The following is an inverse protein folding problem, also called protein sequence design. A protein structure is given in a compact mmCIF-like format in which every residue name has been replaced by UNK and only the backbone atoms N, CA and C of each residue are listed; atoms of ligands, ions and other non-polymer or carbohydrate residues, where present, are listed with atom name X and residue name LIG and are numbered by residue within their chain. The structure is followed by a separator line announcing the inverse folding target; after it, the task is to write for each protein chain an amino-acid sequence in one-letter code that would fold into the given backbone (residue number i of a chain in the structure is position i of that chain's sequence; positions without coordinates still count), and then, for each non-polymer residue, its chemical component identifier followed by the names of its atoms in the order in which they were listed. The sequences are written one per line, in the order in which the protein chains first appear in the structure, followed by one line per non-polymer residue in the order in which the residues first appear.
data_IF_328142741535
#
_entry.id   IF_328142741535
#
_cell.length_a   1.000
_cell.length_b   1.000
_cell.length_c   1.000
_cell.angle_alpha   90.00
_cell.angle_beta   90.00
_cell.angle_gamma   90.00
#
_symmetry.space_group_name_H-M   'P 1'
#
loop_
_entity.id
_entity.type
_entity.pdbx_description
1 polymer ?
#
# COMPACT_ATOMS: atom_id res chain seq x y z
N UNK A 1 -11.88 -7.19 6.11
CA UNK A 1 -11.64 -5.55 7.31
C UNK A 1 -11.36 -4.97 6.01
N UNK A 2 -11.19 -3.68 6.34
CA UNK A 2 -10.44 -3.01 5.53
C UNK A 2 -9.51 -2.13 6.20
N UNK A 3 -8.89 -0.86 5.29
CA UNK A 3 -7.79 -0.04 6.09
C UNK A 3 -8.27 1.18 7.29
N UNK A 4 -9.78 1.18 6.98
CA UNK A 4 -10.48 2.63 8.16
C UNK A 4 -10.39 2.53 9.40
N UNK A 5 -10.20 1.32 9.78
CA UNK A 5 -10.15 1.30 11.32
C UNK A 5 -8.31 1.54 11.70
N UNK A 6 -7.68 0.75 10.85
CA UNK A 6 -5.41 1.12 10.40
C UNK A 6 -5.45 2.82 10.83
N UNK A 7 -6.25 3.65 9.93
CA UNK A 7 -5.79 4.54 9.34
C UNK A 7 -6.19 5.42 10.64
N UNK A 8 -6.45 5.43 11.95
CA UNK A 8 -6.91 6.37 12.97
C UNK A 8 -5.56 6.38 13.69
N UNK A 9 -4.79 5.08 13.79
CA UNK A 9 -3.52 4.98 14.40
C UNK A 9 -2.41 5.15 13.56
N UNK A 10 -2.49 5.74 13.00
CA UNK A 10 -1.73 6.13 11.54
C UNK A 10 -0.98 7.66 11.34
N UNK A 11 -0.10 8.38 11.91
CA UNK A 11 0.12 9.58 11.58
C UNK A 11 0.22 10.33 10.28
N UNK A 12 0.30 9.22 8.92
CA UNK A 12 0.38 9.70 8.05
C UNK A 12 -1.19 9.79 7.28
N UNK A 13 -2.08 8.66 8.02
CA UNK A 13 -3.50 8.67 7.28
C UNK A 13 -4.88 9.17 7.89
N UNK A 14 -4.23 9.25 9.14
CA UNK A 14 -5.59 9.60 10.51
C UNK A 14 -6.14 11.03 9.94
N UNK A 15 -5.69 12.13 9.24
CA UNK A 15 -6.23 13.26 8.26
C UNK A 15 -7.24 12.90 7.58
N UNK A 16 -7.27 11.83 6.42
CA UNK A 16 -8.57 11.67 5.49
C UNK A 16 -9.94 11.11 5.85
N UNK A 17 -10.14 10.47 7.08
CA UNK A 17 -11.21 10.25 7.50
C UNK A 17 -11.73 11.75 8.33
N UNK A 18 -10.80 12.95 8.54
CA UNK A 18 -10.89 13.85 9.66
C UNK A 18 -11.67 14.66 8.55
N UNK A 19 -11.02 14.72 7.22
CA UNK A 19 -11.64 15.69 6.27
C UNK A 19 -12.67 15.34 5.26
N UNK A 20 -12.46 14.13 5.21
CA UNK A 20 -13.99 13.57 3.54
C UNK A 20 -14.35 12.41 4.14
N UNK A 21 -14.53 12.30 6.07
CA UNK A 21 -15.38 11.30 6.42
C UNK A 21 -14.47 9.99 5.90
N UNK A 22 -15.38 8.66 6.65
CA UNK A 22 -14.84 7.50 6.27
C UNK A 22 -15.47 7.16 4.88
N UNK A 23 -16.49 7.43 4.21
CA UNK A 23 -17.22 6.62 2.95
C UNK A 23 -16.08 8.15 2.12
N UNK A 24 -16.20 9.20 2.34
CA UNK A 24 -15.22 10.03 1.13
C UNK A 24 -13.81 9.78 1.24
N UNK A 25 -13.39 9.18 2.23
CA UNK A 25 -12.09 8.96 1.96
C UNK A 25 -11.59 7.19 1.78
N UNK A 26 -12.82 6.75 1.48
CA UNK A 26 -12.96 5.58 1.14
C UNK A 26 -13.21 5.50 -0.49
N UNK A 27 -13.86 6.66 -1.08
CA UNK A 27 -13.79 7.21 -2.69
C UNK A 27 -12.35 7.70 -2.63
N UNK A 28 -11.51 8.49 -2.08
CA UNK A 28 -10.28 9.08 -2.20
C UNK A 28 -9.25 7.89 -2.20
N UNK A 29 -9.05 7.31 -1.71
CA UNK A 29 -8.27 6.18 -1.51
C UNK A 29 -8.27 5.02 -2.94
N UNK A 30 -9.72 4.95 -2.91
CA UNK A 30 -10.31 3.83 -4.02
C UNK A 30 -10.18 4.46 -5.22
N UNK A 31 -10.12 6.17 -5.55
CA UNK A 31 -9.91 6.95 -6.88
C UNK A 31 -7.90 6.27 -7.19
N UNK A 32 -7.77 6.61 -6.00
CA UNK A 32 -6.22 6.68 -6.23
C UNK A 32 -5.41 5.27 -6.52
N UNK A 33 -6.19 3.84 -6.06
CA UNK A 33 -6.03 2.30 -6.11
C UNK A 33 -6.27 2.43 -7.51
N UNK A 34 -7.23 2.76 -8.11
CA UNK A 34 -8.18 2.39 -9.11
C UNK A 34 -7.19 3.00 -10.65
N UNK A 35 -6.64 4.68 -10.32
CA UNK A 35 -5.76 5.01 -11.07
C UNK A 35 -4.36 4.59 -10.80
N UNK A 36 -3.73 4.09 -10.24
CA UNK A 36 -2.54 3.67 -10.27
C UNK A 36 -2.81 1.96 -10.45
N UNK A 37 -3.86 1.20 -10.63
CA UNK A 37 -4.32 -0.46 -11.24
C UNK A 37 -4.42 0.50 -12.97
N UNK A 38 -5.04 1.27 -13.50
CA UNK A 38 -4.98 1.66 -14.74
C UNK A 38 -3.70 2.14 -15.16
N UNK A 39 -2.71 2.96 -14.38
CA UNK A 39 -1.85 3.15 -14.98
C UNK A 39 -0.09 1.74 -14.90
N UNK A 40 -0.62 0.62 -14.25
CA UNK A 40 0.08 -0.35 -14.44
C UNK A 40 -0.67 -0.93 -15.67
N UNK A 41 -2.00 -1.45 -15.57
CA UNK A 41 -2.41 -2.10 -16.95
C UNK A 41 -1.75 -1.29 -18.21
N UNK A 42 -1.61 0.14 -18.24
CA UNK A 42 -1.32 0.66 -19.31
C UNK A 42 0.23 0.25 -19.43
N UNK A 43 1.00 0.27 -18.29
CA UNK A 43 2.43 0.38 -18.29
C UNK A 43 2.87 -1.09 -19.25
N UNK A 44 1.95 -1.74 -19.01
CA UNK A 44 2.17 -3.44 -20.28
C UNK A 44 2.66 -3.17 -21.50
N UNK A 45 2.21 -2.25 -21.60
CA UNK A 45 2.72 -1.70 -23.20
C UNK A 45 3.19 -0.57 -23.35
N UNK A 46 3.67 0.33 -22.14
CA UNK A 46 4.28 1.66 -22.68
C UNK A 46 5.13 1.80 -21.55
N UNK A 47 6.16 1.95 -21.78
CA UNK A 47 7.28 2.13 -20.43
C UNK A 47 7.44 3.08 -19.32
N UNK A 48 6.96 4.50 -20.00
CA UNK A 48 6.51 5.38 -19.17
C UNK A 48 5.75 5.34 -18.23
N UNK A 49 4.83 4.78 -18.47
CA UNK A 49 3.13 4.48 -17.90
C UNK A 49 3.77 3.53 -16.99
N UNK A 50 4.71 2.54 -17.27
CA UNK A 50 5.04 1.31 -16.36
C UNK A 50 5.61 2.03 -15.17
N UNK A 51 6.24 2.89 -15.71
CA UNK A 51 7.41 3.63 -14.50
C UNK A 51 6.68 4.28 -13.40
N UNK A 52 5.53 4.75 -14.42
CA UNK A 52 4.71 5.80 -13.35
C UNK A 52 3.77 5.05 -12.70
N UNK A 53 3.37 4.02 -12.96
CA UNK A 53 2.37 2.92 -12.48
C UNK A 53 3.28 2.14 -11.23
N UNK A 54 4.36 1.47 -11.07
CA UNK A 54 5.07 1.27 -10.53
C UNK A 54 5.73 2.01 -8.95
N UNK A 55 5.89 3.40 -9.59
CA UNK A 55 6.08 4.47 -8.81
C UNK A 55 4.51 4.90 -7.93
N UNK A 56 3.77 4.69 -8.37
CA UNK A 56 2.65 4.57 -7.50
C UNK A 56 1.85 3.66 -6.78
N UNK A 57 2.40 2.29 -7.29
CA UNK A 57 2.21 1.63 -6.68
C UNK A 57 3.04 0.91 -5.25
N UNK A 58 4.39 1.47 -5.56
CA UNK A 58 5.26 1.36 -4.30
C UNK A 58 4.77 2.42 -3.66
N UNK A 59 4.45 3.90 -3.36
CA UNK A 59 4.20 4.75 -3.14
C UNK A 59 3.19 4.14 -1.75
N UNK A 60 2.03 3.16 -2.76
CA UNK A 60 0.35 2.95 -2.19
C UNK A 60 0.80 2.33 -1.30
N UNK A 61 1.53 0.76 -1.43
CA UNK A 61 2.22 0.06 -0.59
C UNK A 61 3.58 0.34 0.48
N UNK A 62 3.80 1.13 0.40
CA UNK A 62 4.79 1.63 1.10
C UNK A 62 4.20 2.65 2.52
N UNK A 63 3.45 3.39 2.42
CA UNK A 63 2.42 4.18 3.14
C UNK A 63 1.34 3.03 3.56
N UNK A 64 0.75 2.11 3.19
CA UNK A 64 -0.01 1.16 3.75
C UNK A 64 1.37 0.27 4.88
N UNK A 65 2.30 -0.01 4.19
CA UNK A 65 2.90 -0.85 5.65
C UNK A 65 3.63 0.04 6.45
N UNK A 66 3.56 1.52 6.56
CA UNK A 66 3.48 2.11 7.92
C UNK A 66 2.62 1.72 9.06
N UNK A 67 1.07 1.35 8.61
CA UNK A 67 0.34 0.46 9.70
C UNK A 67 0.89 -0.43 10.27
N UNK A 68 2.19 -1.13 9.84
CA UNK A 68 2.39 -2.15 10.79
C UNK A 68 3.29 -1.39 11.72
N UNK A 69 4.31 -0.52 11.63
CA UNK A 69 4.77 0.56 12.94
C UNK A 69 3.55 1.25 13.80
N UNK A 70 2.38 1.56 12.79
CA UNK A 70 1.82 2.55 13.86
C UNK A 70 0.41 1.77 14.48
N UNK A 71 0.09 0.99 14.42
CA UNK A 71 -1.16 0.01 14.48
C UNK A 71 -0.94 -1.09 15.76
N UNK A 72 -1.34 -1.11 16.89
CA UNK A 72 -1.09 -2.43 17.85
C UNK A 72 -2.32 -3.30 17.52
N UNK A 73 -2.08 -4.75 17.72
CA UNK A 73 -1.75 -5.61 17.25
C UNK A 73 -1.71 -6.49 15.61
N UNK A 74 -0.53 -6.52 15.36
CA UNK A 74 -0.02 -6.66 13.91
C UNK A 74 0.59 -7.70 14.69
N UNK A 75 1.47 -8.17 15.54
CA UNK A 75 2.08 -8.81 16.47
C UNK A 75 1.15 -9.91 17.14
N UNK A 76 1.20 -10.99 17.27
CA UNK A 76 0.24 -11.78 17.95
C UNK A 76 0.87 -11.86 19.27
N UNK A 77 0.24 -11.49 20.19
CA UNK A 77 0.63 -11.83 21.95
C UNK A 77 0.73 -13.19 22.20
N UNK A 78 -0.27 -13.24 21.88
CA UNK A 78 -0.55 -15.32 22.83
C UNK A 78 0.20 -16.06 21.98
N UNK A 79 1.33 -15.90 20.90
CA UNK A 79 2.40 -16.23 21.00
C UNK A 79 3.62 -15.70 20.77
N UNK A 80 3.71 -14.67 21.86
CA UNK A 80 5.00 -13.98 22.03
C UNK A 80 5.19 -12.46 22.02
N UNK A 81 4.78 -12.28 21.04
CA UNK A 81 4.38 -11.31 19.88
C UNK A 81 5.66 -11.15 18.62
N UNK A 82 6.12 -10.12 18.27
CA UNK A 82 7.15 -9.84 17.03
C UNK A 82 7.94 -11.15 16.86
N UNK A 83 8.52 -12.06 16.36
CA UNK A 83 7.88 -11.89 15.04
C UNK A 83 6.53 -12.37 14.63
N UNK A 84 5.92 -12.95 15.40
CA UNK A 84 4.38 -13.96 15.53
C UNK A 84 3.84 -13.09 14.84
N UNK A 85 2.98 -13.48 13.66
CA UNK A 85 2.05 -12.04 13.01
C UNK A 85 0.49 -12.48 13.44
N UNK A 86 -0.19 -11.46 13.53
CA UNK A 86 -1.57 -11.32 14.16
C UNK A 86 -2.24 -12.22 12.54
N UNK A 87 -3.66 -13.53 12.88
CA UNK A 87 -4.31 -13.39 12.40
C UNK A 87 -5.30 -12.29 12.02
N UNK A 88 -5.34 -11.87 10.88
CA UNK A 88 -6.01 -10.56 10.67
C UNK A 88 -5.50 -9.23 10.24
N UNK A 89 -5.27 -8.27 11.15
CA UNK A 89 -4.45 -7.46 10.67
C UNK A 89 -2.57 -7.68 10.22
N UNK A 90 -2.04 -8.23 11.32
CA UNK A 90 -0.77 -8.86 10.34
C UNK A 90 -0.41 -9.05 8.98
N UNK A 91 -1.74 -10.44 8.77
CA UNK A 91 -1.77 -10.93 7.48
C UNK A 91 -1.66 -10.21 6.55
N UNK A 92 -2.80 -9.13 6.49
CA UNK A 92 -3.26 -8.00 5.57
C UNK A 92 -2.41 -7.04 5.37
N UNK A 93 -1.81 -6.89 6.23
CA UNK A 93 -0.35 -6.11 6.20
C UNK A 93 1.06 -6.46 5.08
N UNK A 94 0.90 -7.59 5.97
CA UNK A 94 2.09 -8.56 5.33
C UNK A 94 1.82 -8.94 3.55
N UNK A 95 0.95 -8.90 2.83
CA UNK A 95 0.49 -9.02 1.14
C UNK A 95 1.64 -7.33 0.59
N UNK A 96 1.07 -6.71 1.85
CA UNK A 96 1.42 -5.36 1.11
C UNK A 96 2.75 -4.94 0.52
N UNK A 97 4.18 -6.00 1.98
CA UNK A 97 5.18 -6.58 1.63
C UNK A 97 5.77 -6.76 0.32
N UNK A 98 4.80 -7.73 0.15
CA UNK A 98 5.46 -8.67 -0.73
C UNK A 98 5.17 -7.94 -2.50
N UNK A 99 3.95 -6.93 -1.46
CA UNK A 99 3.53 -6.36 -3.23
C UNK A 99 4.52 -4.85 -3.66
N UNK A 100 4.80 -4.08 -2.35
CA UNK A 100 5.61 -3.42 -2.53
C UNK A 100 7.08 -4.28 -3.29
N UNK A 101 7.62 -5.11 -2.74
CA UNK A 101 8.62 -5.45 -2.82
C UNK A 101 8.63 -5.83 -5.13
N UNK A 102 7.68 -6.47 -5.65
CA UNK A 102 7.27 -6.47 -6.59
C UNK A 102 6.96 -5.53 -7.30
N UNK A 103 6.47 -4.35 -6.79
CA UNK A 103 6.38 -2.81 -7.47
C UNK A 103 8.22 -2.26 -7.70
N UNK A 104 8.86 -2.44 -6.77
CA UNK A 104 10.02 -1.93 -6.71
C UNK A 104 10.76 -3.12 -7.67
N UNK A 105 10.55 -3.74 -7.95
CA UNK A 105 11.14 -4.28 -9.09
C UNK A 105 10.62 -4.35 -10.65
N UNK A 106 9.56 -4.56 -10.75
CA UNK A 106 8.96 -3.08 -11.80
C UNK A 106 9.29 -2.00 -12.32
N UNK A 107 9.44 -1.69 -11.20
CA UNK A 107 9.81 -0.14 -10.89
C UNK A 107 11.54 0.32 -11.65
N UNK A 108 12.20 -0.51 -11.20
CA UNK A 108 14.01 -0.78 -11.50
C UNK A 108 13.54 -1.31 -12.68
N UNK A 109 12.98 -2.01 -13.49
CA UNK A 109 12.75 -2.92 -14.70
C UNK A 109 12.54 -1.70 -15.98
N UNK A 110 11.50 -0.94 -15.19
CA UNK A 110 11.07 0.09 -16.40
C UNK A 110 11.99 1.29 -16.49
N UNK A 111 12.54 1.12 -15.22
CA UNK A 111 14.16 2.67 -15.12
C UNK A 111 15.23 1.91 -16.35
N UNK A 112 15.29 0.93 -16.28
CA UNK A 112 16.24 -0.06 -16.82
C UNK A 112 16.35 -0.09 -18.28
N UNK A 113 15.00 -0.11 -18.78
CA UNK A 113 14.50 0.22 -20.39
C UNK A 113 14.31 1.28 -21.05
N UNK A 114 14.15 2.60 -19.94
CA UNK A 114 14.35 3.46 -20.72
C UNK A 114 15.66 4.08 -21.13
N UNK A 115 16.28 3.37 -20.45
CA UNK A 115 17.78 3.71 -20.82
C UNK A 115 18.59 2.75 -22.16
N UNK A 116 17.78 2.11 -22.55
CA UNK A 116 18.21 1.26 -23.55
C UNK A 116 17.27 1.36 -24.72
#
# INVERSE_FOLDING_TARGET
MGIAPLMKNSPIMSWIPAVFGVQGGSYFIGTVELATAAALIIGAFNKTASALGAAMSCLTYAVTLTFFLSTPGVAEPTAGGFPAISAGTGQFLLKDLVLLAASACLLLASIRTADA
#
